data_IF_178315240245
#
_entry.id   IF_178315240245
#
_cell.length_a   1.000
_cell.length_b   1.000
_cell.length_c   1.000
_cell.angle_alpha   90.00
_cell.angle_beta   90.00
_cell.angle_gamma   90.00
#
_symmetry.space_group_name_H-M   'P 1'
#
loop_
_entity.id
_entity.type
_entity.pdbx_description
1 polymer ?
#
# COMPACT_ATOMS: atom_id res chain seq x y z
N UNK A 1 -47.39 -48.10 44.72
CA UNK A 1 -47.39 -48.11 43.43
C UNK A 1 -46.71 -46.55 43.26
N UNK A 2 -45.42 -46.41 43.20
CA UNK A 2 -44.81 -45.49 42.44
C UNK A 2 -44.15 -45.79 41.27
N UNK A 3 -44.98 -44.37 40.52
CA UNK A 3 -44.75 -44.16 38.83
C UNK A 3 -43.28 -43.74 39.00
N UNK A 4 -42.27 -44.18 37.96
CA UNK A 4 -41.02 -43.36 37.70
C UNK A 4 -41.58 -42.55 36.64
N UNK A 5 -40.70 -41.38 36.93
CA UNK A 5 -40.94 -40.59 35.79
C UNK A 5 -39.79 -40.98 35.10
N UNK A 6 -39.53 -41.08 33.94
CA UNK A 6 -38.78 -40.69 32.98
C UNK A 6 -38.10 -39.93 32.53
N UNK A 7 -36.66 -39.18 32.57
CA UNK A 7 -36.32 -38.19 31.91
C UNK A 7 -35.58 -38.20 31.02
N UNK A 8 -36.32 -37.54 30.00
CA UNK A 8 -35.57 -37.34 28.41
C UNK A 8 -34.42 -36.59 28.87
N UNK A 9 -33.68 -36.68 28.18
CA UNK A 9 -32.51 -35.92 28.13
C UNK A 9 -32.06 -35.65 26.44
N UNK A 10 -32.07 -34.46 26.45
CA UNK A 10 -32.05 -33.95 25.29
C UNK A 10 -30.42 -34.19 25.04
N UNK A 11 -30.00 -34.86 23.94
CA UNK A 11 -29.17 -34.54 23.30
C UNK A 11 -29.11 -33.14 22.34
N UNK A 12 -28.34 -32.32 22.78
CA UNK A 12 -28.03 -31.06 21.99
C UNK A 12 -27.48 -31.78 20.40
N UNK A 13 -27.21 -31.55 19.51
CA UNK A 13 -26.53 -31.58 18.42
C UNK A 13 -25.52 -31.07 18.48
N UNK A 14 -24.26 -32.03 18.51
CA UNK A 14 -22.87 -31.35 18.66
C UNK A 14 -22.45 -30.38 17.20
N UNK A 15 -22.63 -29.27 17.71
CA UNK A 15 -21.93 -28.32 16.35
C UNK A 15 -20.57 -28.58 15.62
N UNK A 16 -20.58 -28.95 15.08
CA UNK A 16 -19.39 -29.52 14.20
C UNK A 16 -18.63 -27.83 14.01
N UNK A 17 -17.11 -27.54 15.48
CA UNK A 17 -16.34 -26.98 15.26
C UNK A 17 -16.27 -26.66 13.56
N UNK A 18 -16.05 -25.34 12.44
CA UNK A 18 -15.29 -24.99 11.75
C UNK A 18 -13.87 -25.39 12.15
N UNK A 19 -12.93 -26.02 11.67
CA UNK A 19 -11.71 -25.54 11.95
C UNK A 19 -11.38 -24.08 11.50
N UNK A 20 -10.86 -23.72 13.41
CA UNK A 20 -10.55 -22.26 13.13
C UNK A 20 -9.39 -21.86 12.11
N UNK A 21 -9.43 -21.60 10.87
CA UNK A 21 -8.33 -21.93 10.03
C UNK A 21 -7.79 -20.04 10.39
N UNK A 22 -6.31 -20.15 10.53
CA UNK A 22 -5.61 -19.37 10.92
C UNK A 22 -5.65 -18.22 10.26
N UNK A 23 -6.02 -17.22 10.51
CA UNK A 23 -5.81 -15.77 9.58
C UNK A 23 -4.95 -15.28 9.12
N UNK A 24 -4.16 -15.62 9.84
CA UNK A 24 -2.42 -15.04 9.54
C UNK A 24 -2.14 -15.85 8.31
N UNK A 25 -1.72 -17.12 8.38
CA UNK A 25 -2.21 -18.19 7.36
C UNK A 25 -2.33 -18.18 5.92
N UNK A 26 -3.96 -17.73 6.17
CA UNK A 26 -4.89 -17.34 4.79
C UNK A 26 -4.40 -16.01 4.01
N UNK A 27 -4.05 -15.36 4.92
CA UNK A 27 -3.55 -13.92 3.97
C UNK A 27 -1.94 -14.00 3.87
N UNK A 28 -1.58 -14.82 4.62
CA UNK A 28 0.13 -15.25 3.93
C UNK A 28 0.46 -15.42 2.89
N UNK A 29 -0.64 -16.71 2.25
CA UNK A 29 -0.80 -17.22 1.26
C UNK A 29 -1.30 -15.90 -0.10
N UNK A 30 -1.86 -15.58 0.10
CA UNK A 30 -2.11 -14.53 -0.71
C UNK A 30 -1.51 -13.40 -0.57
N UNK A 31 -0.57 -12.55 0.55
CA UNK A 31 0.53 -11.90 0.37
C UNK A 31 1.69 -12.04 -0.09
N UNK A 32 1.73 -13.51 -0.18
CA UNK A 32 2.93 -13.97 -1.37
C UNK A 32 3.20 -13.48 -2.64
N UNK A 33 1.99 -13.53 -4.42
CA UNK A 33 1.72 -12.80 -4.80
C UNK A 33 2.01 -11.94 -4.93
N UNK A 34 1.70 -11.20 -3.88
CA UNK A 34 1.43 -9.08 -4.08
C UNK A 34 3.03 -8.99 -3.65
N UNK A 35 3.82 -9.54 -2.44
CA UNK A 35 5.38 -9.39 -2.21
C UNK A 35 6.21 -9.59 -3.84
N UNK A 36 5.94 -10.97 -4.57
CA UNK A 36 6.77 -11.49 -5.09
C UNK A 36 7.02 -10.64 -6.54
N UNK A 37 5.08 -10.25 -6.88
CA UNK A 37 4.78 -9.04 -7.93
C UNK A 37 5.88 -7.86 -7.71
N UNK A 38 5.73 -7.28 -6.65
CA UNK A 38 6.51 -6.44 -5.96
C UNK A 38 7.75 -6.26 -6.52
N UNK A 39 8.27 -7.34 -6.29
CA UNK A 39 9.80 -7.75 -6.59
C UNK A 39 10.70 -8.21 -7.82
N UNK A 40 9.27 -8.41 -8.71
CA UNK A 40 9.61 -9.04 -9.77
C UNK A 40 10.08 -7.98 -11.41
N UNK A 41 9.57 -6.50 -10.58
CA UNK A 41 9.44 -5.95 -12.08
C UNK A 41 8.73 -4.53 -11.54
N UNK A 42 9.29 -3.19 -11.60
CA UNK A 42 8.98 -1.77 -11.64
C UNK A 42 8.44 -1.90 -12.82
N UNK A 43 7.90 -2.71 -14.12
CA UNK A 43 7.29 -2.98 -14.76
C UNK A 43 6.16 -3.63 -15.24
N UNK A 44 5.60 -4.51 -14.33
CA UNK A 44 4.41 -5.18 -13.97
C UNK A 44 3.21 -4.46 -13.51
N UNK A 45 2.65 -3.01 -13.54
CA UNK A 45 1.78 -2.23 -13.00
C UNK A 45 0.49 -2.94 -12.63
N UNK A 46 -0.10 -3.84 -13.74
CA UNK A 46 -1.30 -4.49 -13.68
C UNK A 46 -1.07 -6.03 -13.16
N UNK A 47 0.20 -6.69 -13.22
CA UNK A 47 -0.15 -8.01 -12.18
C UNK A 47 -0.02 -7.46 -10.94
N UNK A 48 0.89 -6.13 -10.86
CA UNK A 48 0.60 -5.52 -8.89
C UNK A 48 -0.33 -4.90 -8.59
N UNK A 49 -1.02 -4.60 -9.41
CA UNK A 49 -2.73 -4.44 -8.95
C UNK A 49 -3.50 -5.30 -9.10
N UNK A 50 -3.90 -6.86 -9.88
CA UNK A 50 -4.17 -7.65 -9.62
C UNK A 50 -3.89 -8.30 -8.16
N UNK A 51 -2.97 -8.09 -8.01
CA UNK A 51 -2.02 -8.73 -6.73
C UNK A 51 -2.59 -7.79 -5.22
N UNK A 52 -2.36 -6.82 -5.35
CA UNK A 52 -3.11 -6.36 -4.40
C UNK A 52 -4.91 -5.96 -4.22
N UNK A 53 -5.39 -6.14 -5.30
CA UNK A 53 -6.83 -6.44 -5.10
C UNK A 53 -7.59 -7.45 -4.40
N UNK A 54 -6.59 -9.02 -5.10
CA UNK A 54 -6.80 -10.18 -4.31
C UNK A 54 -6.27 -10.12 -2.71
N UNK A 55 -5.34 -9.82 -2.77
CA UNK A 55 -4.63 -9.23 -0.94
C UNK A 55 -5.64 -8.54 -0.14
N UNK A 56 -6.54 -7.48 -0.75
CA UNK A 56 -6.99 -6.61 0.03
C UNK A 56 -8.49 -7.50 -0.14
N UNK A 57 -9.21 -8.09 -1.32
CA UNK A 57 -10.28 -8.51 -0.49
C UNK A 57 -10.64 -9.95 0.02
N UNK A 58 -9.31 -10.73 0.11
CA UNK A 58 -8.96 -11.53 1.56
C UNK A 58 -9.26 -10.81 2.85
N UNK A 59 -8.09 -9.38 3.14
CA UNK A 59 -7.77 -9.08 4.22
C UNK A 59 -9.41 -8.15 4.52
N UNK A 60 -10.30 -7.77 3.56
CA UNK A 60 -11.62 -7.14 4.11
C UNK A 60 -12.42 -8.70 4.47
N UNK A 61 -12.24 -9.82 3.75
CA UNK A 61 -13.53 -10.73 4.44
C UNK A 61 -13.26 -11.58 5.47
N UNK A 62 -11.61 -11.63 6.16
CA UNK A 62 -11.06 -12.23 6.40
C UNK A 62 -11.06 -11.31 8.15
N UNK A 63 -11.20 -9.94 7.80
CA UNK A 63 -10.88 -8.78 9.21
C UNK A 63 -11.98 -7.53 8.59
N UNK A 64 -12.43 -7.53 7.98
CA UNK A 64 -13.75 -6.45 7.75
C UNK A 64 -13.31 -5.18 7.41
N UNK A 65 -14.25 -4.63 6.48
CA UNK A 65 -14.29 -3.56 6.42
C UNK A 65 -13.46 -2.60 6.52
N UNK A 66 -12.63 -1.42 6.54
CA UNK A 66 -11.55 -0.65 7.11
C UNK A 66 -10.46 -1.50 8.13
N UNK A 67 -9.89 -2.48 7.86
CA UNK A 67 -8.98 -3.04 8.47
C UNK A 67 -7.26 -2.27 8.30
N UNK A 68 -7.51 -1.12 7.03
CA UNK A 68 -6.46 -0.22 7.10
C UNK A 68 -6.59 1.01 7.96
N UNK A 69 -7.44 1.37 8.64
CA UNK A 69 -8.26 2.47 9.08
C UNK A 69 -7.13 2.69 10.59
N UNK A 70 -6.73 3.66 10.72
CA UNK A 70 -6.46 4.37 12.29
C UNK A 70 -7.47 3.31 13.71
N UNK A 71 -8.10 3.51 13.17
CA UNK A 71 -9.56 2.56 14.26
C UNK A 71 -9.50 1.58 14.78
N UNK A 72 -8.96 0.79 13.84
CA UNK A 72 -8.98 -1.26 13.33
C UNK A 72 -7.33 -1.01 13.49
N UNK A 73 -6.41 -0.09 14.28
CA UNK A 73 -4.91 -0.44 14.02
C UNK A 73 -4.69 -1.95 14.49
N UNK A 74 -4.99 -2.88 15.93
CA UNK A 74 -4.92 -3.78 16.27
C UNK A 74 -5.10 -5.00 15.19
N UNK A 75 -5.97 -4.83 14.55
CA UNK A 75 -6.90 -5.92 13.58
C UNK A 75 -6.45 -6.03 12.17
N UNK A 76 -5.86 -4.39 11.69
CA UNK A 76 -4.90 -4.30 10.56
C UNK A 76 -3.89 -4.96 11.03
N UNK A 77 -3.04 -4.83 12.00
CA UNK A 77 -1.94 -5.83 12.34
C UNK A 77 -1.48 -7.29 11.95
N UNK A 78 -2.70 -7.96 11.89
CA UNK A 78 -2.80 -9.29 11.74
C UNK A 78 -2.71 -9.20 10.16
N UNK A 79 -3.39 -8.27 8.82
CA UNK A 79 -2.66 -8.20 7.11
C UNK A 79 -1.38 -7.59 7.21
N UNK A 80 -0.86 -7.27 8.51
CA UNK A 80 0.34 -6.61 8.49
C UNK A 80 1.39 -7.64 8.85
N UNK A 81 1.01 -8.60 10.01
CA UNK A 81 2.26 -10.00 9.91
C UNK A 81 2.24 -10.32 8.80
N UNK A 82 1.45 -10.81 8.16
CA UNK A 82 1.08 -11.35 6.77
C UNK A 82 2.04 -11.53 5.53
N UNK A 83 1.96 -9.76 5.54
CA UNK A 83 2.32 -9.15 4.05
C UNK A 83 4.01 -9.29 4.43
N UNK A 84 4.37 -8.93 5.93
CA UNK A 84 5.53 -9.03 6.43
C UNK A 84 6.61 -10.86 6.64
N UNK A 85 5.81 -11.66 6.82
CA UNK A 85 6.11 -13.15 6.74
C UNK A 85 6.24 -13.17 5.49
N UNK A 86 5.72 -12.64 4.42
CA UNK A 86 5.67 -12.98 3.11
C UNK A 86 7.25 -12.56 2.21
N UNK A 87 6.87 -11.08 3.03
CA UNK A 87 8.65 -10.20 2.59
C UNK A 87 9.85 -10.59 2.85
N UNK A 88 9.85 -11.31 4.06
CA UNK A 88 11.06 -11.81 4.64
C UNK A 88 11.21 -13.37 4.37
N UNK A 89 10.20 -13.71 3.84
CA UNK A 89 10.15 -15.45 3.04
C UNK A 89 10.79 -15.08 1.36
N UNK A 90 10.22 -14.07 1.07
CA UNK A 90 10.69 -13.71 -0.49
C UNK A 90 12.75 -13.85 -0.70
N UNK A 91 12.87 -13.07 0.24
CA UNK A 91 14.05 -12.30 0.60
C UNK A 91 14.79 -13.81 1.49
N UNK A 92 14.72 -15.32 1.62
CA UNK A 92 15.09 -16.30 2.43
C UNK A 92 15.20 -16.25 3.73
N UNK A 93 14.86 -15.04 4.51
CA UNK A 93 14.84 -14.74 5.99
C UNK A 93 14.23 -15.20 6.85
N UNK A 94 14.55 -15.74 7.97
CA UNK A 94 13.53 -16.32 9.03
C UNK A 94 13.71 -15.77 10.37
N UNK A 95 12.37 -15.06 9.97
CA UNK A 95 11.63 -13.52 10.76
C UNK A 95 10.51 -14.18 11.92
N UNK A 96 10.74 -14.31 13.19
CA UNK A 96 10.19 -14.56 14.04
C UNK A 96 8.99 -12.91 14.32
N UNK A 97 7.76 -13.06 13.58
CA UNK A 97 7.37 -11.94 13.88
C UNK A 97 5.65 -12.13 14.70
N UNK A 98 6.06 -11.23 15.80
CA UNK A 98 4.77 -11.37 16.65
C UNK A 98 3.94 -10.14 16.78
N UNK A 99 3.01 -9.84 17.49
CA UNK A 99 1.50 -9.13 17.58
C UNK A 99 1.75 -8.55 18.74
N UNK A 100 2.20 -7.15 18.98
CA UNK A 100 2.61 -6.35 20.28
C UNK A 100 0.89 -5.56 20.50
N UNK A 101 0.07 -6.06 20.59
CA UNK A 101 -1.54 -5.47 20.86
C UNK A 101 -1.49 -4.19 21.49
N UNK A 102 -0.79 -4.31 22.39
CA UNK A 102 -0.81 -3.20 23.58
C UNK A 102 -0.15 -1.68 22.75
N UNK A 103 0.92 -2.34 21.88
CA UNK A 103 1.67 -0.96 21.43
C UNK A 103 1.30 -1.01 20.50
N UNK A 104 0.41 -1.74 19.50
CA UNK A 104 -0.10 -1.67 18.20
C UNK A 104 1.26 -1.46 16.95
N UNK A 105 1.92 -2.86 17.39
CA UNK A 105 3.23 -2.68 16.74
C UNK A 105 3.78 -4.62 16.03
N UNK A 106 4.23 -4.34 15.46
CA UNK A 106 5.59 -6.19 15.17
C UNK A 106 6.38 -5.64 15.82
N UNK A 107 6.60 -7.20 16.51
CA UNK A 107 7.89 -7.25 17.40
C UNK A 107 8.57 -8.16 16.34
N UNK A 108 9.81 -7.93 15.46
CA UNK A 108 10.22 -8.49 14.70
C UNK A 108 11.87 -9.53 15.16
N UNK A 109 11.74 -10.46 15.28
CA UNK A 109 12.98 -11.38 15.97
C UNK A 109 13.57 -12.35 14.90
N UNK A 110 15.22 -12.04 14.25
CA UNK A 110 15.87 -13.08 13.82
C UNK A 110 15.62 -14.47 14.28
N UNK A 111 15.71 -15.73 13.54
CA UNK A 111 16.16 -17.04 14.09
C UNK A 111 17.54 -17.29 13.65
N UNK A 112 18.05 -16.52 12.88
CA UNK A 112 19.43 -16.72 12.16
C UNK A 112 20.20 -15.91 12.54
N UNK A 113 20.32 -15.03 13.39
CA UNK A 113 20.87 -14.06 13.90
C UNK A 113 21.59 -12.62 13.21
N UNK A 114 20.67 -12.57 11.97
CA UNK A 114 20.95 -11.45 11.22
C UNK A 114 20.26 -10.38 11.94
N UNK A 115 20.21 -10.14 12.84
CA UNK A 115 19.12 -8.86 13.34
C UNK A 115 19.33 -7.46 12.46
N UNK A 116 20.59 -7.06 12.22
CA UNK A 116 20.98 -6.05 10.90
C UNK A 116 20.27 -5.76 9.80
N UNK A 117 20.17 -7.09 9.10
CA UNK A 117 20.07 -7.48 7.87
C UNK A 117 17.79 -7.25 8.17
N UNK A 118 17.70 -7.60 9.19
CA UNK A 118 16.33 -7.81 9.43
C UNK A 118 15.93 -6.43 9.70
N UNK A 119 16.38 -5.66 10.36
CA UNK A 119 15.98 -4.29 10.42
C UNK A 119 16.26 -3.00 9.62
N UNK A 120 17.19 -3.39 8.62
CA UNK A 120 17.39 -2.88 7.22
C UNK A 120 16.13 -3.48 6.43
N UNK A 121 15.78 -4.49 6.00
CA UNK A 121 14.75 -4.76 5.25
C UNK A 121 13.44 -4.51 6.06
N UNK A 122 13.25 -3.97 7.34
CA UNK A 122 12.04 -3.62 7.54
C UNK A 122 11.86 -2.54 7.38
N UNK A 123 12.48 -1.53 7.09
CA UNK A 123 12.09 -0.15 6.44
C UNK A 123 11.53 -0.36 4.97
N UNK A 124 11.97 -1.25 4.42
CA UNK A 124 11.86 -1.51 2.80
C UNK A 124 10.08 -2.31 3.27
N UNK A 125 9.93 -3.20 4.08
CA UNK A 125 8.23 -3.96 4.30
C UNK A 125 7.38 -2.86 4.60
N UNK A 126 8.46 -2.11 5.60
CA UNK A 126 7.18 -0.99 5.88
C UNK A 126 6.65 -0.18 4.70
N UNK A 127 7.74 0.89 4.16
CA UNK A 127 7.64 1.38 2.65
C UNK A 127 6.33 0.83 1.98
N UNK A 128 6.51 -0.39 1.70
CA UNK A 128 5.89 -1.21 0.99
C UNK A 128 4.44 -1.54 1.18
N UNK A 129 4.36 -1.79 2.77
CA UNK A 129 2.82 -1.71 3.56
C UNK A 129 2.24 -0.43 3.20
N UNK A 130 3.03 0.50 3.61
CA UNK A 130 2.66 2.31 3.70
C UNK A 130 1.94 2.61 2.31
N UNK A 131 2.50 1.69 1.00
CA UNK A 131 2.10 2.16 0.03
C UNK A 131 0.88 1.12 -0.60
N UNK A 132 0.34 -0.28 -0.03
CA UNK A 132 -0.67 -1.22 -0.19
C UNK A 132 -1.74 -0.32 0.86
N UNK A 133 -1.31 0.28 1.92
CA UNK A 133 -2.34 1.46 3.19
C UNK A 133 -3.01 2.12 2.10
N UNK A 134 -2.06 2.66 1.74
CA UNK A 134 -2.31 3.62 0.93
C UNK A 134 -3.40 3.79 -0.75
N UNK A 135 -2.98 2.74 -1.34
CA UNK A 135 -3.69 2.11 -2.04
C UNK A 135 -5.22 1.72 -1.26
N UNK A 136 -5.23 0.86 -0.71
CA UNK A 136 -6.65 0.52 -0.17
C UNK A 136 -7.40 1.83 0.33
N UNK A 137 -7.04 2.91 0.77
CA UNK A 137 -7.84 4.00 0.74
C UNK A 137 -8.29 4.59 -0.41
N UNK A 138 -7.28 4.44 -1.70
CA UNK A 138 -7.97 5.10 -2.80
C UNK A 138 -9.23 3.66 -3.12
N UNK A 139 -8.59 2.52 -2.99
CA UNK A 139 -9.44 1.74 -3.49
C UNK A 139 -10.93 1.60 -2.92
N UNK A 140 -10.84 1.96 -1.46
CA UNK A 140 -12.13 1.96 -0.54
C UNK A 140 -13.08 3.37 -1.02
N UNK A 141 -12.52 4.69 -1.58
CA UNK A 141 -12.67 5.84 -2.31
C UNK A 141 -13.64 5.46 -3.91
N UNK A 142 -12.91 4.69 -4.34
CA UNK A 142 -13.54 4.16 -5.65
C UNK A 142 -12.48 4.72 -6.76
N UNK A 143 -11.27 4.89 -6.54
CA UNK A 143 -10.30 5.73 -7.09
C UNK A 143 -9.74 4.90 -7.79
N UNK A 144 -9.51 3.76 -8.05
CA UNK A 144 -9.25 2.72 -8.81
C UNK A 144 -10.34 2.02 -9.57
N UNK A 145 -11.70 2.48 -9.44
CA UNK A 145 -12.67 1.71 -10.66
C UNK A 145 -12.12 2.14 -11.68
N UNK A 146 -12.26 0.79 -12.22
CA UNK A 146 -11.67 0.83 -13.74
C UNK A 146 -12.54 1.90 -14.64
N UNK A 147 -11.36 2.11 -15.20
CA UNK A 147 -11.71 3.79 -16.15
C UNK A 147 -12.86 3.26 -17.14
N UNK A 148 -13.87 2.99 -17.46
CA UNK A 148 -14.31 2.88 -18.15
C UNK A 148 -14.18 3.21 -19.52
N UNK A 149 -13.68 2.60 -20.58
CA UNK A 149 -12.78 3.00 -21.54
C UNK A 149 -13.52 4.07 -22.34
N UNK A 150 -15.30 4.10 -22.39
CA UNK A 150 -15.72 5.31 -22.49
C UNK A 150 -16.25 6.70 -21.95
N UNK A 151 -15.95 5.99 -20.90
CA UNK A 151 -16.40 7.34 -19.63
C UNK A 151 -14.45 8.22 -19.71
N UNK A 152 -14.22 8.42 -20.92
CA UNK A 152 -13.23 9.20 -20.29
C UNK A 152 -13.19 11.01 -20.29
N UNK A 153 -14.53 11.20 -19.97
CA UNK A 153 -14.67 12.82 -19.66
C UNK A 153 -15.15 12.72 -17.94
N UNK A 154 -14.90 11.48 -17.33
CA UNK A 154 -15.61 11.80 -15.53
C UNK A 154 -14.51 12.06 -14.65
N UNK A 155 -12.69 11.64 -15.45
CA UNK A 155 -11.97 12.44 -14.41
C UNK A 155 -11.01 13.08 -15.48
N UNK A 156 -11.78 14.30 -15.68
CA UNK A 156 -10.94 15.31 -16.37
C UNK A 156 -10.70 16.47 -14.47
N UNK A 157 -10.52 15.64 -13.61
CA UNK A 157 -9.31 16.75 -12.94
C UNK A 157 -8.43 17.37 -13.16
N UNK A 158 -8.55 18.26 -13.92
CA UNK A 158 -7.69 19.13 -14.75
C UNK A 158 -6.71 19.12 -15.16
N UNK A 159 -6.66 18.02 -16.40
CA UNK A 159 -5.76 17.71 -17.43
C UNK A 159 -5.16 19.05 -17.76
N UNK A 160 -3.59 19.63 -17.27
CA UNK A 160 -3.11 20.44 -17.73
C UNK A 160 -2.96 20.48 -19.19
N UNK A 161 -3.37 21.90 -19.49
CA UNK A 161 -2.92 21.39 -21.04
C UNK A 161 -1.52 21.28 -21.56
N UNK A 162 -1.11 21.17 -22.52
CA UNK A 162 0.02 20.62 -22.42
C UNK A 162 0.59 21.69 -22.82
N UNK A 163 -0.10 23.11 -23.17
CA UNK A 163 0.57 24.71 -22.81
C UNK A 163 1.18 24.67 -21.02
N UNK A 164 0.44 23.91 -20.07
CA UNK A 164 0.83 24.46 -18.84
C UNK A 164 1.45 23.68 -18.15
N UNK A 165 1.57 22.53 -18.92
CA UNK A 165 2.77 21.70 -18.73
C UNK A 165 4.15 21.85 -19.45
N UNK A 166 4.29 22.53 -20.09
CA UNK A 166 4.82 23.64 -21.04
C UNK A 166 5.52 24.30 -20.28
N UNK A 167 5.00 25.16 -19.82
CA UNK A 167 4.97 26.42 -18.95
C UNK A 167 5.28 25.66 -17.71
N UNK A 168 4.86 25.36 -17.13
CA UNK A 168 5.72 24.51 -15.94
C UNK A 168 7.26 24.08 -15.92
N UNK A 169 7.31 23.07 -17.04
CA UNK A 169 8.68 22.83 -17.05
C UNK A 169 10.01 23.74 -17.46
N UNK A 170 9.29 24.72 -18.26
CA UNK A 170 10.37 26.16 -18.58
C UNK A 170 10.48 26.79 -17.60
N UNK A 171 9.46 27.11 -16.48
CA UNK A 171 10.20 27.70 -15.31
C UNK A 171 10.71 26.85 -14.30
N UNK A 172 10.53 25.80 -14.29
CA UNK A 172 11.44 25.55 -13.38
C UNK A 172 12.78 25.19 -14.02
N UNK A 173 12.84 25.06 -15.21
CA UNK A 173 14.53 25.31 -15.84
C UNK A 173 15.09 26.56 -15.77
N UNK A 174 14.03 27.90 -15.98
CA UNK A 174 14.14 29.06 -15.71
C UNK A 174 14.73 28.95 -14.07
N UNK A 175 14.06 29.09 -13.06
CA UNK A 175 14.56 29.23 -11.84
C UNK A 175 15.36 28.24 -11.55
N UNK A 176 16.05 27.15 -12.01
CA UNK A 176 17.38 26.56 -11.81
C UNK A 176 18.80 27.26 -12.17
N UNK A 177 18.30 27.15 -13.35
CA UNK A 177 19.51 27.80 -13.79
C UNK A 177 19.87 29.54 -13.41
N UNK A 178 18.88 30.40 -13.04
CA UNK A 178 18.44 31.55 -12.29
C UNK A 178 19.51 31.18 -11.00
N UNK A 179 19.39 30.35 -10.46
CA UNK A 179 19.92 29.81 -8.83
C UNK A 179 21.25 29.34 -9.32
N UNK A 180 21.95 29.20 -10.25
CA UNK A 180 22.87 28.53 -10.78
C UNK A 180 23.89 29.97 -11.04
N UNK A 181 23.32 31.36 -11.66
CA UNK A 181 23.62 32.17 -12.02
C UNK A 181 23.91 31.90 -13.34
N UNK A 182 23.62 30.97 -14.33
CA UNK A 182 23.88 30.91 -15.65
C UNK A 182 22.53 32.05 -16.31
N UNK A 183 23.32 33.49 -16.58
CA UNK A 183 22.62 34.54 -17.53
C UNK A 183 22.69 33.81 -18.89
N UNK A 184 22.88 33.56 -19.69
CA UNK A 184 22.82 33.03 -20.69
C UNK A 184 21.94 32.19 -21.08
N UNK A 185 21.79 31.15 -20.20
CA UNK A 185 20.72 30.11 -20.26
C UNK A 185 19.38 30.46 -19.64
N UNK A 186 19.29 31.50 -18.83
CA UNK A 186 18.26 32.13 -18.48
C UNK A 186 17.79 33.35 -19.81
N UNK A 187 18.06 34.05 -20.27
CA UNK A 187 18.31 34.21 -22.04
C UNK A 187 17.83 33.01 -22.96
N UNK A 188 18.34 32.46 -22.82
CA UNK A 188 17.94 31.47 -23.88
C UNK A 188 16.05 31.08 -23.82
N UNK A 189 16.32 30.62 -22.71
CA UNK A 189 15.23 30.05 -21.97
C UNK A 189 13.85 30.82 -22.08
N UNK A 190 14.30 32.37 -21.83
CA UNK A 190 13.26 33.24 -22.16
C UNK A 190 12.85 33.83 -23.34
N UNK A 191 13.70 33.31 -24.48
CA UNK A 191 13.49 33.86 -25.88
C UNK A 191 13.05 32.05 -26.47
N UNK A 192 12.20 31.27 -25.74
CA UNK A 192 11.38 30.00 -26.05
C UNK A 192 10.27 30.68 -27.29
N UNK A 193 10.27 29.11 -28.32
CA UNK A 193 9.43 29.53 -28.99
C UNK A 193 8.13 29.62 -28.98
N UNK A 194 7.59 28.95 -27.86
CA UNK A 194 6.08 29.42 -27.31
C UNK A 194 6.10 30.55 -26.77
N UNK A 195 6.50 31.45 -26.92
CA UNK A 195 6.32 33.18 -26.13
C UNK A 195 5.58 32.82 -24.74
N UNK A 196 6.36 31.97 -23.98
CA UNK A 196 5.89 31.75 -22.67
C UNK A 196 6.66 33.20 -21.86
N UNK A 197 5.95 33.81 -21.04
CA UNK A 197 6.57 34.74 -20.27
C UNK A 197 7.27 34.20 -18.90
N UNK A 198 8.77 33.73 -18.57
CA UNK A 198 9.14 33.26 -17.58
C UNK A 198 9.17 34.06 -16.40
N UNK A 199 9.00 33.95 -14.97
CA UNK A 199 9.19 35.10 -13.91
C UNK A 199 10.18 34.92 -13.19
N UNK A 200 10.87 35.93 -12.87
CA UNK A 200 12.20 35.77 -12.42
C UNK A 200 11.69 35.22 -10.95
N UNK A 201 12.42 34.53 -10.11
CA UNK A 201 12.28 33.46 -8.89
C UNK A 201 12.14 35.14 -7.84
N UNK A 202 11.08 34.81 -6.92
CA UNK A 202 10.49 35.55 -6.28
C UNK A 202 11.99 35.29 -4.78
N UNK A 203 12.52 36.56 -4.03
CA UNK A 203 13.69 36.91 -3.55
C UNK A 203 15.02 36.87 -4.25
N UNK A 204 15.05 36.67 -5.57
CA UNK A 204 16.28 36.87 -6.22
C UNK A 204 16.92 38.62 -6.67
N UNK A 205 17.71 38.46 -5.40
CA UNK A 205 18.61 40.02 -5.41
C UNK A 205 18.79 40.21 -6.45
N UNK A 206 18.54 41.69 -7.45
CA UNK A 206 19.25 42.12 -8.68
C UNK A 206 20.56 42.00 -8.54
#
# INVERSE_FOLDING_TARGET
MAKAKSVVVNKEPATKKKPVVNVVERLFKVAVPLVNAHNASDTANDAVSACRKSFFSECVQALGKGFHTKEKKVIGLQARKAFYMAHYDSKGMKVLIDINASRGELKLESLDGQDAKVKAENANAGTRWNKFVAWCADEVAGKHAEKDPNNRQANSGNKRSESEVWKDSLQRAYNASYKLGKKEHCAWLQSNPLKIKLLVPAGAKK
#
